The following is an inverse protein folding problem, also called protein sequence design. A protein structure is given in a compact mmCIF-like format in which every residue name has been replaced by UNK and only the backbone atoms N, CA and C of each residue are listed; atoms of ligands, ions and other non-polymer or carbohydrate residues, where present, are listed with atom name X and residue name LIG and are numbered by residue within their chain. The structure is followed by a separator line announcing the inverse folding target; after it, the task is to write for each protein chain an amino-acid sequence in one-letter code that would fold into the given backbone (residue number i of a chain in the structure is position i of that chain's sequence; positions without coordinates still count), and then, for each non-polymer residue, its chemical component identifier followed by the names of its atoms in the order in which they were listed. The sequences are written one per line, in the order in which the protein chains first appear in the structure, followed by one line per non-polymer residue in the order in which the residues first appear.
data_IF_176859649671
#
_entry.id   IF_176859649671
#
_cell.length_a   1.000
_cell.length_b   1.000
_cell.length_c   1.000
_cell.angle_alpha   90.00
_cell.angle_beta   90.00
_cell.angle_gamma   90.00
#
_symmetry.space_group_name_H-M   'P 1'
#
loop_
_entity.id
_entity.type
_entity.pdbx_description
1 polymer ?
#
# COMPACT_ATOMS: atom_id res chain seq x y z
N UNK A 1 -30.01 -18.27 -49.70
CA UNK A 1 -28.82 -17.71 -49.18
C UNK A 1 -28.96 -16.98 -47.85
N UNK A 2 -28.80 -17.22 -46.65
CA UNK A 2 -28.53 -16.41 -45.72
C UNK A 2 -27.59 -15.92 -45.81
N UNK A 3 -27.04 -14.42 -45.90
CA UNK A 3 -26.04 -13.75 -45.38
C UNK A 3 -25.71 -13.46 -43.58
N UNK A 4 -25.08 -14.09 -43.19
CA UNK A 4 -24.60 -13.82 -41.49
C UNK A 4 -23.87 -12.82 -41.59
N UNK A 5 -24.23 -11.62 -40.81
CA UNK A 5 -23.39 -10.22 -40.77
C UNK A 5 -22.62 -10.87 -39.33
N UNK A 6 -21.33 -10.39 -39.78
CA UNK A 6 -20.81 -10.53 -38.32
C UNK A 6 -20.26 -9.37 -38.17
N UNK A 7 -20.92 -8.70 -36.75
CA UNK A 7 -20.92 -7.85 -36.30
C UNK A 7 -19.37 -7.52 -35.55
N UNK A 8 -18.31 -7.28 -36.12
CA UNK A 8 -17.18 -7.49 -35.32
C UNK A 8 -16.93 -6.06 -34.26
N UNK A 9 -17.12 -5.80 -33.19
CA UNK A 9 -17.47 -5.00 -31.97
C UNK A 9 -15.74 -4.74 -31.84
N UNK A 10 -15.35 -3.86 -32.05
CA UNK A 10 -13.96 -3.39 -31.98
C UNK A 10 -14.02 -2.78 -30.56
N UNK A 11 -13.29 -3.46 -29.24
CA UNK A 11 -13.20 -2.63 -28.18
C UNK A 11 -11.77 -1.53 -27.97
N UNK A 12 -12.44 -0.17 -28.11
CA UNK A 12 -11.71 0.60 -28.67
C UNK A 12 -10.76 0.62 -26.87
N UNK A 13 -9.79 -0.02 -26.56
CA UNK A 13 -9.43 0.20 -25.65
C UNK A 13 -8.67 1.63 -25.49
N UNK A 14 -9.35 2.82 -24.80
CA UNK A 14 -8.64 4.17 -23.81
C UNK A 14 -7.42 4.00 -24.21
N UNK A 15 -6.29 3.70 -24.74
CA UNK A 15 -5.25 4.38 -24.50
C UNK A 15 -5.08 5.95 -24.41
N UNK A 16 -5.23 6.13 -22.83
CA UNK A 16 -4.72 8.17 -22.63
C UNK A 16 -3.40 7.85 -23.46
N UNK A 17 -3.21 9.13 -24.29
CA UNK A 17 -2.00 9.58 -24.33
C UNK A 17 -0.66 9.02 -24.06
N UNK A 18 -0.20 8.04 -24.12
CA UNK A 18 1.16 7.64 -23.87
C UNK A 18 2.21 9.09 -24.40
N UNK A 19 1.80 9.23 -25.35
CA UNK A 19 2.63 10.40 -26.32
C UNK A 19 3.76 11.64 -25.45
N UNK A 20 3.59 11.38 -24.24
CA UNK A 20 4.08 12.62 -23.52
C UNK A 20 4.84 11.96 -22.09
N UNK A 21 5.04 10.95 -21.98
CA UNK A 21 5.87 10.43 -20.65
C UNK A 21 7.15 10.00 -21.04
N UNK A 22 8.21 10.30 -20.12
CA UNK A 22 9.28 10.14 -20.03
C UNK A 22 9.44 9.24 -18.80
N UNK A 23 10.19 8.19 -18.71
CA UNK A 23 10.19 6.76 -18.37
C UNK A 23 11.56 6.56 -18.10
N UNK A 24 12.67 6.98 -16.84
CA UNK A 24 14.05 6.60 -16.58
C UNK A 24 14.08 6.07 -15.20
N UNK A 25 14.97 5.01 -16.25
CA UNK A 25 15.93 4.09 -14.67
C UNK A 25 16.87 5.20 -14.44
N UNK A 26 17.06 4.91 -12.92
CA UNK A 26 17.87 5.93 -12.34
C UNK A 26 19.09 4.73 -11.41
N UNK A 27 18.48 3.81 -10.43
CA UNK A 27 19.41 3.40 -9.75
C UNK A 27 19.17 1.83 -9.57
N UNK A 28 19.85 0.73 -9.81
CA UNK A 28 19.75 -0.48 -9.34
C UNK A 28 19.38 -1.18 -8.28
N UNK A 29 18.59 -1.19 -7.35
CA UNK A 29 18.66 -1.78 -6.17
C UNK A 29 18.25 -3.38 -6.42
N UNK A 30 17.80 -4.10 -4.88
CA UNK A 30 17.59 -5.79 -4.96
C UNK A 30 16.29 -5.97 -4.03
N UNK A 31 15.36 -6.07 -4.75
CA UNK A 31 14.21 -6.15 -3.86
C UNK A 31 13.33 -5.45 -3.08
N UNK A 32 13.40 -3.76 -3.59
CA UNK A 32 13.23 -3.00 -2.89
C UNK A 32 11.73 -2.86 -2.98
N UNK A 33 11.08 -2.19 -1.45
CA UNK A 33 10.07 -3.33 -0.94
C UNK A 33 9.45 -1.41 -0.84
N UNK A 34 9.86 -0.63 0.21
CA UNK A 34 8.87 1.30 0.28
C UNK A 34 10.03 2.26 0.25
N UNK A 35 9.59 3.13 0.08
CA UNK A 35 10.51 4.92 -0.25
C UNK A 35 9.77 6.12 0.56
N UNK A 36 10.56 6.92 0.74
CA UNK A 36 10.16 7.91 1.10
C UNK A 36 11.11 9.29 1.43
N UNK A 37 10.74 10.37 0.43
CA UNK A 37 11.82 11.65 0.58
C UNK A 37 12.44 12.08 1.66
N UNK A 38 13.38 12.25 2.25
CA UNK A 38 13.50 13.19 3.29
C UNK A 38 13.75 14.31 2.96
N UNK A 39 14.02 14.75 1.54
CA UNK A 39 14.03 16.12 0.97
C UNK A 39 13.68 16.21 -0.48
N UNK A 40 14.02 17.52 -0.36
CA UNK A 40 13.73 17.62 -2.42
C UNK A 40 14.85 17.04 -3.25
N UNK A 41 15.88 16.61 -2.52
CA UNK A 41 16.88 15.68 -3.43
C UNK A 41 17.83 14.24 -2.98
N UNK A 42 17.20 13.92 -1.90
CA UNK A 42 17.18 12.48 -0.96
C UNK A 42 15.91 11.55 -0.91
N UNK A 43 16.00 10.09 -1.06
CA UNK A 43 15.15 9.75 -1.01
C UNK A 43 15.61 8.33 -0.28
N UNK A 44 14.70 7.56 0.99
CA UNK A 44 14.85 6.53 1.78
C UNK A 44 14.28 5.92 1.01
N UNK A 45 15.25 4.21 1.05
CA UNK A 45 14.32 3.46 0.22
C UNK A 45 15.24 1.74 1.62
N UNK A 46 13.66 1.29 1.26
CA UNK A 46 14.16 -0.07 2.50
C UNK A 46 14.00 -1.62 1.30
N UNK A 47 15.48 -2.12 0.97
CA UNK A 47 15.30 -3.42 0.39
C UNK A 47 14.60 -4.89 1.37
N UNK A 48 13.79 -5.50 0.88
CA UNK A 48 13.16 -6.60 2.27
C UNK A 48 14.25 -7.45 2.54
N UNK A 49 15.51 -7.46 2.13
CA UNK A 49 16.60 -8.28 2.69
C UNK A 49 17.29 -7.83 3.97
N UNK A 50 16.54 -6.33 4.55
CA UNK A 50 17.56 -5.77 5.95
C UNK A 50 18.00 -4.59 5.19
N UNK A 51 18.14 -3.89 3.75
CA UNK A 51 19.38 -2.96 3.91
C UNK A 51 18.19 -1.44 3.41
N UNK A 52 18.53 -0.35 4.23
CA UNK A 52 18.26 0.96 4.11
C UNK A 52 19.00 1.48 3.12
N UNK A 53 18.90 2.32 1.99
CA UNK A 53 19.24 3.22 1.51
C UNK A 53 18.89 4.38 1.49
N UNK A 54 20.42 5.48 1.62
CA UNK A 54 19.80 7.17 1.16
C UNK A 54 20.35 7.15 -0.25
N UNK A 55 19.44 7.54 -1.36
CA UNK A 55 19.93 7.99 -2.43
C UNK A 55 19.90 9.25 -2.91
N UNK A 56 20.81 9.88 -3.58
CA UNK A 56 20.73 11.35 -3.82
C UNK A 56 20.22 11.11 -5.28
N UNK A 57 19.16 11.54 -5.56
CA UNK A 57 18.66 11.68 -6.94
C UNK A 57 19.06 12.40 -7.96
N UNK A 58 19.97 13.36 -7.77
CA UNK A 58 20.99 14.24 -8.90
C UNK A 58 22.04 13.16 -9.19
N UNK A 59 22.81 12.96 -8.29
CA UNK A 59 23.94 12.26 -8.67
C UNK A 59 24.11 11.08 -8.58
N UNK A 60 22.95 10.04 -8.13
CA UNK A 60 22.95 8.76 -7.63
C UNK A 60 23.91 8.15 -6.35
N UNK A 61 24.11 9.36 -5.87
CA UNK A 61 25.12 8.72 -4.47
C UNK A 61 24.28 7.85 -3.76
N UNK A 62 24.66 6.42 -3.73
CA UNK A 62 24.44 5.74 -2.67
C UNK A 62 24.92 5.52 -0.71
N UNK A 63 23.76 6.02 0.01
CA UNK A 63 24.61 5.40 1.00
C UNK A 63 23.69 4.65 1.81
N UNK A 64 24.87 3.09 1.74
CA UNK A 64 24.03 2.23 3.42
C UNK A 64 23.37 2.83 4.60
N UNK A 65 22.66 2.81 5.39
CA UNK A 65 22.54 3.35 6.72
C UNK A 65 21.98 1.97 7.43
N UNK A 66 22.32 1.73 8.92
CA UNK A 66 22.66 0.82 9.70
C UNK A 66 21.48 1.13 10.53
N UNK A 67 21.17 -0.02 11.05
CA UNK A 67 19.90 -0.14 11.83
C UNK A 67 19.89 -1.66 12.86
N UNK A 68 19.18 -1.45 13.67
CA UNK A 68 19.12 -2.18 14.96
C UNK A 68 17.86 -3.52 14.98
N UNK A 69 17.28 -3.78 13.85
CA UNK A 69 15.81 -3.97 13.95
C UNK A 69 15.95 -5.65 14.00
N UNK A 70 15.14 -6.43 14.98
CA UNK A 70 15.25 -7.91 14.34
C UNK A 70 14.53 -8.29 13.58
N UNK A 71 14.34 -8.42 12.76
CA UNK A 71 13.55 -8.88 11.53
C UNK A 71 13.78 -10.40 11.23
N UNK A 72 12.74 -11.02 9.94
CA UNK A 72 12.83 -12.35 9.35
C UNK A 72 12.76 -12.26 7.93
N UNK A 73 13.24 -12.15 7.25
CA UNK A 73 13.35 -12.36 6.06
C UNK A 73 12.53 -13.49 5.35
N UNK A 74 11.31 -13.74 5.27
CA UNK A 74 10.53 -15.09 4.94
C UNK A 74 9.56 -14.29 4.03
N UNK A 75 9.41 -15.06 3.03
CA UNK A 75 8.33 -14.87 2.05
C UNK A 75 8.12 -13.84 1.71
N UNK A 76 6.90 -12.95 2.27
CA UNK A 76 6.70 -11.47 2.21
C UNK A 76 7.28 -10.49 2.80
N UNK A 77 7.83 -10.74 3.65
CA UNK A 77 7.97 -10.34 4.84
C UNK A 77 9.35 -10.14 4.74
N UNK A 78 10.30 -9.06 5.69
CA UNK A 78 11.42 -8.64 5.75
C UNK A 78 11.31 -6.88 5.91
N UNK A 79 12.28 -5.98 5.48
CA UNK A 79 11.51 -4.60 6.01
C UNK A 79 10.93 -4.49 4.68
N UNK A 80 9.94 -3.48 5.25
CA UNK A 80 8.76 -3.42 4.50
C UNK A 80 8.58 -1.46 4.17
N UNK A 81 7.75 -1.08 4.54
CA UNK A 81 7.53 0.22 4.28
C UNK A 81 8.21 1.22 4.97
N UNK A 82 8.63 2.47 4.68
CA UNK A 82 9.27 3.62 5.26
C UNK A 82 8.61 4.75 5.08
N UNK A 83 8.78 6.10 6.18
CA UNK A 83 8.28 7.07 6.36
C UNK A 83 8.70 8.11 6.83
N UNK A 84 9.70 9.00 6.18
CA UNK A 84 9.82 10.15 6.91
C UNK A 84 9.66 11.37 7.30
N UNK A 85 9.35 11.90 8.53
CA UNK A 85 8.32 12.65 9.11
C UNK A 85 8.86 13.53 10.34
N UNK A 86 9.15 15.10 10.32
CA UNK A 86 9.52 15.41 11.53
C UNK A 86 10.91 15.49 11.75
N UNK A 87 11.99 14.49 10.94
CA UNK A 87 13.42 14.44 11.40
C UNK A 87 13.04 12.84 12.52
N UNK A 88 11.77 12.32 11.93
CA UNK A 88 12.04 10.93 12.10
C UNK A 88 11.51 9.98 11.27
N UNK A 89 12.07 9.03 10.78
CA UNK A 89 12.05 7.60 10.53
C UNK A 89 10.99 6.43 10.87
N UNK A 90 9.76 6.08 10.19
CA UNK A 90 8.83 5.21 11.07
C UNK A 90 9.27 4.32 9.85
N UNK A 91 9.38 3.05 10.01
CA UNK A 91 9.60 1.97 9.43
C UNK A 91 9.03 0.68 9.86
N UNK A 92 8.03 -0.20 9.09
CA UNK A 92 7.53 -1.35 9.04
C UNK A 92 7.91 -2.53 8.97
N UNK A 93 8.16 -3.27 9.45
CA UNK A 93 8.92 -4.54 9.26
C UNK A 93 8.81 -5.98 9.63
N UNK A 94 8.57 -7.66 9.60
CA UNK A 94 8.08 -8.44 10.06
C UNK A 94 9.52 -8.72 10.96
N UNK A 95 8.57 -8.34 12.14
CA UNK A 95 9.87 -8.56 13.27
C UNK A 95 10.04 -10.29 13.96
N UNK A 96 10.65 -10.55 14.15
CA UNK A 96 10.97 -12.23 14.35
C UNK A 96 10.47 -11.98 16.13
N UNK A 97 9.93 -12.91 16.21
CA UNK A 97 9.12 -13.45 17.62
C UNK A 97 9.44 -14.53 18.00
N UNK A 98 9.73 -15.90 17.25
CA UNK A 98 10.10 -16.89 17.69
C UNK A 98 10.58 -18.02 16.63
N UNK A 99 10.53 -18.76 16.06
CA UNK A 99 11.33 -19.54 15.51
C UNK A 99 11.01 -19.14 13.98
N UNK A 100 9.82 -19.11 13.62
CA UNK A 100 9.24 -18.76 12.46
C UNK A 100 8.21 -17.93 12.28
N UNK A 101 7.96 -17.80 14.00
CA UNK A 101 6.63 -16.59 14.23
C UNK A 101 7.28 -15.24 14.11
N UNK A 102 6.26 -14.19 13.31
CA UNK A 102 6.62 -12.98 13.13
C UNK A 102 5.50 -11.94 13.08
N UNK A 103 5.82 -10.75 13.21
CA UNK A 103 4.72 -9.57 13.54
C UNK A 103 4.88 -8.84 12.62
N UNK A 104 3.71 -8.37 12.13
CA UNK A 104 4.02 -6.64 11.56
C UNK A 104 4.17 -6.01 12.83
N UNK A 105 5.09 -5.35 12.86
CA UNK A 105 5.83 -4.46 13.58
C UNK A 105 5.93 -3.08 13.04
N UNK A 106 5.85 -1.78 13.74
CA UNK A 106 6.32 -0.30 13.55
C UNK A 106 7.19 0.05 14.40
N UNK A 107 8.91 0.57 14.08
CA UNK A 107 9.23 0.88 14.56
C UNK A 107 9.69 2.36 13.87
N UNK A 108 10.15 3.49 15.26
CA UNK A 108 10.73 5.10 14.86
C UNK A 108 11.67 5.00 15.19
N UNK A 109 13.22 5.93 14.96
CA UNK A 109 14.08 6.29 14.80
C UNK A 109 13.76 7.96 14.76
N UNK A 110 14.82 8.65 15.58
CA UNK A 110 15.67 9.82 15.23
C UNK A 110 16.21 9.62 13.63
N UNK A 111 16.34 10.43 12.76
CA UNK A 111 17.06 10.39 11.56
C UNK A 111 18.72 11.05 11.96
N UNK A 112 19.50 9.92 11.64
CA UNK A 112 20.68 9.58 11.47
C UNK A 112 21.06 9.36 9.99
N UNK A 113 22.20 9.60 9.22
CA UNK A 113 22.27 9.58 7.76
C UNK A 113 23.32 7.98 7.73
N UNK A 114 23.71 7.63 9.32
CA UNK A 114 24.78 6.53 9.62
C UNK A 114 24.32 5.50 9.74
N UNK A 115 23.47 5.56 10.87
CA UNK A 115 22.53 5.01 12.35
C UNK A 115 21.31 5.08 12.70
N UNK A 116 19.71 4.10 12.00
CA UNK A 116 18.88 4.16 12.79
C UNK A 116 18.85 3.34 13.94
N UNK A 117 18.95 4.34 15.16
CA UNK A 117 18.61 3.68 16.52
C UNK A 117 16.84 3.24 16.57
N UNK A 118 16.11 2.17 15.98
CA UNK A 118 15.57 2.16 16.43
C UNK A 118 14.41 1.29 17.37
N UNK A 119 13.27 2.00 17.93
CA UNK A 119 12.23 1.71 19.33
C UNK A 119 11.26 1.20 18.64
N UNK A 120 10.39 -0.02 19.18
CA UNK A 120 9.33 -0.73 18.51
C UNK A 120 8.28 0.36 19.01
N UNK A 121 7.11 0.81 18.44
CA UNK A 121 6.59 1.79 18.83
C UNK A 121 4.97 0.71 18.71
N UNK A 122 5.22 -0.46 17.88
CA UNK A 122 3.66 -0.65 17.74
C UNK A 122 4.16 -2.42 17.85
N UNK A 123 3.57 -3.62 17.64
CA UNK A 123 3.95 -5.06 17.21
C UNK A 123 2.15 -5.61 17.42
N UNK A 124 2.03 -6.11 15.90
CA UNK A 124 0.99 -6.95 15.95
C UNK A 124 1.03 -8.04 16.62
N UNK A 125 0.03 -8.67 17.55
CA UNK A 125 -0.50 -9.82 18.29
C UNK A 125 -1.77 -10.59 17.44
N UNK A 126 -1.81 -12.08 17.21
CA UNK A 126 -0.60 -13.12 17.55
C UNK A 126 0.63 -13.23 16.60
N UNK A 127 1.70 -13.06 17.15
CA UNK A 127 2.58 -13.23 16.12
C UNK A 127 1.97 -14.99 15.25
N UNK A 128 2.39 -15.16 14.37
CA UNK A 128 2.18 -16.10 13.18
C UNK A 128 3.10 -16.79 12.80
N UNK A 129 3.01 -17.71 12.15
CA UNK A 129 4.20 -18.80 11.59
C UNK A 129 3.76 -18.86 9.90
N UNK A 130 3.91 -17.60 9.27
CA UNK A 130 3.09 -17.49 7.88
C UNK A 130 4.17 -16.49 6.89
N UNK A 131 4.61 -16.25 6.26
CA UNK A 131 5.67 -15.91 4.85
C UNK A 131 4.02 -14.83 3.88
N UNK A 132 3.09 -14.93 4.73
CA UNK A 132 2.03 -13.84 3.77
C UNK A 132 1.48 -12.87 4.63
N UNK A 133 1.04 -12.02 3.98
CA UNK A 133 0.32 -10.72 3.72
C UNK A 133 0.24 -10.35 5.32
N UNK A 134 1.35 -9.24 4.80
CA UNK A 134 1.61 -8.46 5.96
C UNK A 134 1.47 -7.27 6.02
N UNK A 135 0.76 -7.16 5.33
CA UNK A 135 -0.13 -5.42 5.08
C UNK A 135 1.06 -4.45 4.97
N UNK A 136 1.38 -3.77 5.92
CA UNK A 136 2.88 -2.87 6.32
C UNK A 136 2.76 -1.12 5.67
N UNK A 137 2.09 -1.30 5.29
CA UNK A 137 1.97 0.13 4.34
C UNK A 137 1.67 1.12 5.85
N UNK A 138 1.98 2.86 5.75
CA UNK A 138 1.75 3.09 6.49
C UNK A 138 1.48 4.70 6.25
N UNK A 139 1.18 5.37 6.60
CA UNK A 139 0.49 6.89 6.40
C UNK A 139 0.21 7.61 7.74
N UNK A 140 1.08 8.95 7.77
CA UNK A 140 0.91 9.98 8.73
C UNK A 140 -0.24 11.13 8.75
N UNK A 141 -1.47 11.50 9.28
CA UNK A 141 -2.12 11.98 9.53
C UNK A 141 -2.06 13.05 10.68
N UNK A 142 -1.66 14.68 10.57
CA UNK A 142 -1.48 15.01 11.98
C UNK A 142 -0.49 14.38 13.02
N UNK A 143 -0.89 13.90 14.03
CA UNK A 143 -0.03 13.06 15.60
C UNK A 143 -0.47 11.46 15.19
N UNK A 144 -0.97 11.51 14.17
CA UNK A 144 -1.48 9.87 13.97
C UNK A 144 -0.83 9.33 12.93
N UNK A 145 -0.02 8.18 13.26
CA UNK A 145 0.09 7.13 12.12
C UNK A 145 -0.73 6.02 12.13
N UNK A 146 -1.18 5.80 10.94
CA UNK A 146 -1.93 4.92 10.21
C UNK A 146 -1.15 3.77 9.73
N UNK A 147 -1.36 2.58 9.95
CA UNK A 147 -0.52 1.59 9.55
C UNK A 147 -1.58 0.12 9.10
N UNK A 148 -1.46 -0.71 8.38
CA UNK A 148 -1.77 -1.64 7.57
C UNK A 148 -1.09 -3.34 8.24
N UNK A 149 -2.06 -3.95 9.00
CA UNK A 149 -1.60 -5.40 9.14
C UNK A 149 -2.53 -6.59 8.33
N UNK A 150 -1.78 -6.76 7.29
CA UNK A 150 -2.27 -7.60 6.36
C UNK A 150 -2.73 -9.26 7.77
N UNK A 151 -3.82 -10.59 7.33
CA UNK A 151 -4.09 -11.24 7.64
C UNK A 151 -3.56 -12.68 7.88
N UNK A 152 -2.33 -12.53 7.04
CA UNK A 152 -1.24 -13.47 7.47
C UNK A 152 -1.40 -15.04 7.15
N UNK A 153 -2.48 -14.91 5.44
CA UNK A 153 -2.91 -15.81 5.51
C UNK A 153 -4.03 -16.80 5.74
N UNK A 154 -4.76 -16.08 7.49
CA UNK A 154 -5.46 -16.62 8.61
C UNK A 154 -7.17 -16.37 8.25
N UNK A 155 -7.34 -15.85 7.09
CA UNK A 155 -8.36 -15.48 5.53
C UNK A 155 -9.76 -14.66 7.21
N UNK A 156 -10.31 -15.36 8.24
CA UNK A 156 -11.35 -15.28 9.02
C UNK A 156 -10.73 -14.30 10.44
N UNK A 157 -9.92 -14.44 10.50
CA UNK A 157 -8.83 -13.73 11.32
C UNK A 157 -9.11 -12.25 11.53
N UNK A 158 -9.17 -11.78 9.93
CA UNK A 158 -9.53 -10.15 9.78
C UNK A 158 -10.97 -9.92 10.11
N UNK A 159 -11.90 -11.05 11.04
CA UNK A 159 -12.91 -10.80 11.20
C UNK A 159 -13.13 -10.50 12.96
N UNK A 160 -12.18 -10.68 13.35
CA UNK A 160 -11.58 -10.77 15.10
C UNK A 160 -10.53 -9.81 15.59
N UNK A 161 -11.99 -8.86 16.12
CA UNK A 161 -11.10 -7.52 16.66
C UNK A 161 -10.57 -7.37 18.05
N UNK A 162 -10.58 -8.63 18.59
CA UNK A 162 -9.66 -8.99 19.35
C UNK A 162 -7.77 -9.55 18.81
N UNK A 163 -7.55 -9.07 17.44
CA UNK A 163 -6.18 -9.78 17.24
C UNK A 163 -6.06 -8.57 15.97
N UNK A 164 -4.66 -8.46 15.59
CA UNK A 164 -4.56 -7.09 15.08
C UNK A 164 -4.58 -7.59 13.50
N UNK A 165 -3.80 -8.94 12.99
CA UNK A 165 -4.66 -9.43 11.69
C UNK A 165 -5.91 -9.06 11.17
N UNK A 166 -5.25 -8.37 9.94
CA UNK A 166 -6.77 -8.25 8.74
C UNK A 166 -7.25 -6.51 9.24
N UNK A 167 -6.20 -5.57 9.51
CA UNK A 167 -7.18 -4.25 10.56
C UNK A 167 -5.87 -3.09 9.51
N UNK A 168 -6.42 -2.15 10.10
CA UNK A 168 -6.03 -0.58 10.06
C UNK A 168 -5.68 -0.49 11.45
N UNK A 169 -4.52 -0.11 11.73
CA UNK A 169 -3.94 0.60 13.01
C UNK A 169 -4.15 1.89 13.51
N UNK A 170 -4.40 2.53 13.69
CA UNK A 170 -4.58 3.84 14.27
C UNK A 170 -3.70 4.50 15.76
N UNK A 171 -2.28 4.68 16.01
CA UNK A 171 -1.44 4.76 16.96
C UNK A 171 -1.48 6.22 16.75
N UNK A 172 -1.04 6.99 18.20
CA UNK A 172 -0.04 8.42 18.00
C UNK A 172 1.16 8.03 17.09
N UNK A 173 1.82 9.05 17.21
CA UNK A 173 3.05 8.96 16.61
C UNK A 173 4.06 8.30 17.77
N UNK A 174 4.39 8.46 18.71
CA UNK A 174 4.72 7.60 19.94
C UNK A 174 4.66 6.18 20.26
N UNK A 175 3.78 5.92 19.66
CA UNK A 175 2.96 4.49 19.83
C UNK A 175 1.93 4.48 21.04
N UNK A 176 1.55 6.09 21.64
CA UNK A 176 0.23 5.66 22.77
C UNK A 176 -1.37 5.60 21.36
N UNK A 177 -1.98 5.34 22.07
CA UNK A 177 -3.21 5.04 21.44
C UNK A 177 -4.34 6.15 21.68
N UNK A 178 -4.86 6.46 20.44
CA UNK A 178 -5.58 7.71 20.66
C UNK A 178 -7.18 7.31 21.34
N UNK A 179 -7.41 8.49 21.94
CA UNK A 179 -9.13 8.17 23.02
C UNK A 179 -10.02 8.03 22.17
N UNK A 180 -9.67 8.78 20.47
CA UNK A 180 -10.92 8.85 20.03
C UNK A 180 -11.14 7.14 19.26
N UNK A 181 -10.42 6.28 19.28
CA UNK A 181 -10.10 5.20 18.73
C UNK A 181 -11.77 4.43 19.17
N UNK A 182 -11.99 3.70 18.05
CA UNK A 182 -13.61 2.98 18.01
C UNK A 182 -13.71 2.28 19.18
N UNK A 183 -14.66 2.31 20.19
CA UNK A 183 -14.73 1.62 20.83
C UNK A 183 -16.54 1.25 21.28
N UNK A 184 -16.64 -0.43 21.37
CA UNK A 184 -18.42 -0.91 20.98
C UNK A 184 -18.62 -1.41 22.20
N UNK A 185 -19.34 -0.99 22.92
CA UNK A 185 -20.48 -2.08 24.13
C UNK A 185 -20.59 -3.07 24.43
N UNK A 186 -20.53 -3.99 22.89
CA UNK A 186 -21.07 -4.98 22.40
C UNK A 186 -19.48 -5.96 22.18
N UNK A 187 -18.81 -5.08 22.04
CA UNK A 187 -17.44 -5.56 22.10
C UNK A 187 -16.19 -5.46 22.55
N UNK A 188 -16.13 -5.40 23.90
CA UNK A 188 -15.42 -4.83 25.52
C UNK A 188 -13.75 -5.22 24.57
N UNK A 189 -13.50 -6.45 24.32
CA UNK A 189 -12.73 -6.93 23.95
C UNK A 189 -12.05 -6.52 22.46
N UNK A 190 -12.55 -5.51 21.87
CA UNK A 190 -11.80 -4.86 20.66
C UNK A 190 -10.69 -4.25 20.89
N UNK A 191 -9.58 -4.64 20.29
CA UNK A 191 -8.21 -4.25 20.83
C UNK A 191 -8.01 -2.62 20.48
N UNK A 192 -7.51 -1.52 21.32
CA UNK A 192 -7.51 -0.17 21.71
C UNK A 192 -6.93 0.62 20.26
N UNK A 193 -5.93 -0.43 19.32
CA UNK A 193 -5.43 0.20 18.48
C UNK A 193 -6.02 0.04 16.95
N UNK A 194 -7.00 -0.49 17.11
CA UNK A 194 -7.42 -1.39 15.85
C UNK A 194 -8.51 0.05 15.35
N UNK A 195 -8.82 0.39 14.15
CA UNK A 195 -9.35 1.50 13.89
C UNK A 195 -10.00 0.80 12.77
N UNK A 196 -9.89 -0.28 12.18
CA UNK A 196 -11.00 -0.40 11.33
C UNK A 196 -10.72 -2.20 10.31
N UNK A 197 -11.58 -3.46 10.41
CA UNK A 197 -11.17 -4.48 10.32
C UNK A 197 -11.51 -5.29 8.89
N UNK A 198 -11.41 -6.45 8.45
CA UNK A 198 -11.94 -7.17 7.86
C UNK A 198 -10.96 -6.84 6.24
N UNK A 199 -9.97 -7.14 6.19
CA UNK A 199 -9.12 -6.40 5.40
C UNK A 199 -7.53 -7.67 5.44
N UNK A 200 -7.59 -7.85 4.09
CA UNK A 200 -7.09 -9.27 3.61
C UNK A 200 -5.07 -8.95 3.56
N UNK A 201 -4.49 -7.94 2.68
CA UNK A 201 -3.27 -7.74 2.37
C UNK A 201 -3.18 -6.25 1.97
N UNK A 202 -3.56 -5.21 2.65
CA UNK A 202 -3.55 -4.13 2.00
C UNK A 202 -2.09 -3.86 1.60
N UNK A 203 -1.37 -3.16 0.47
CA UNK A 203 -0.30 -2.96 0.11
C UNK A 203 -0.12 -1.19 -0.62
N UNK A 204 -1.07 -0.66 -0.28
CA UNK A 204 -1.08 1.04 -0.92
C UNK A 204 -2.02 1.36 0.70
N UNK A 205 -1.26 2.58 1.46
CA UNK A 205 -2.09 3.34 2.40
C UNK A 205 -1.06 4.79 1.77
N UNK A 206 -2.46 5.90 2.17
CA UNK A 206 -1.76 7.23 1.83
C UNK A 206 -2.79 8.21 2.22
N UNK A 207 -2.15 9.38 2.53
CA UNK A 207 -3.54 10.43 3.13
C UNK A 207 -3.42 11.48 1.78
N UNK A 208 -4.73 11.71 1.78
CA UNK A 208 -5.37 12.46 0.88
C UNK A 208 -5.09 14.34 1.23
N UNK A 209 -4.85 14.80 0.50
CA UNK A 209 -3.71 16.36 0.87
C UNK A 209 -5.38 17.35 0.48
N UNK A 210 -6.49 16.76 -0.80
CA UNK A 210 -7.27 17.08 -0.60
C UNK A 210 -9.07 17.03 0.02
N UNK A 211 -8.70 16.39 0.97
CA UNK A 211 -9.90 16.05 1.43
C UNK A 211 -9.53 15.22 3.16
N UNK A 212 -8.15 14.91 3.67
CA UNK A 212 -7.78 14.83 4.61
C UNK A 212 -8.01 13.26 4.82
N UNK A 213 -8.80 12.48 4.05
CA UNK A 213 -9.24 11.39 3.91
C UNK A 213 -7.66 10.68 4.08
N UNK A 214 -7.58 9.25 4.70
CA UNK A 214 -6.54 8.21 4.35
C UNK A 214 -7.41 6.83 3.40
N UNK A 215 -6.88 6.86 2.65
CA UNK A 215 -6.99 5.72 1.48
C UNK A 215 -6.46 4.25 1.40
N UNK A 216 -6.84 3.17 1.00
CA UNK A 216 -5.67 1.96 0.59
C UNK A 216 -6.35 1.20 -0.43
N UNK A 217 -5.60 0.42 -0.61
CA UNK A 217 -5.37 -0.73 -1.99
C UNK A 217 -5.46 -2.05 -1.03
N UNK A 218 -6.17 -3.06 -1.62
CA UNK A 218 -6.16 -4.26 -0.81
C UNK A 218 -5.97 -5.16 -1.99
N UNK A 219 -4.79 -6.10 -1.71
CA UNK A 219 -5.42 -7.57 -2.79
C UNK A 219 -6.05 -8.59 -2.04
N UNK A 220 -7.42 -8.69 -3.36
CA UNK A 220 -7.81 -10.43 -3.25
C UNK A 220 -6.85 -11.33 -3.42
N UNK A 221 -7.83 -12.18 -4.02
CA UNK A 221 -7.11 -13.68 -4.36
C UNK A 221 -6.82 -13.45 -5.90
N UNK A 222 -7.89 -14.70 -6.61
CA UNK A 222 -7.64 -14.55 -7.99
C UNK A 222 -8.30 -13.37 -8.72
N UNK A 223 -8.85 -12.44 -7.92
CA UNK A 223 -10.02 -11.41 -7.84
C UNK A 223 -10.11 -10.17 -6.94
N UNK A 224 -10.95 -9.82 -7.03
CA UNK A 224 -11.58 -8.51 -5.48
C UNK A 224 -10.64 -7.96 -4.96
N UNK A 225 -9.15 -7.86 -5.61
CA UNK A 225 -8.51 -6.54 -5.17
C UNK A 225 -9.56 -5.36 -4.84
N UNK A 226 -9.24 -4.50 -4.27
CA UNK A 226 -9.90 -3.21 -4.70
C UNK A 226 -9.16 -1.65 -3.79
N UNK A 227 -9.72 -0.71 -4.54
CA UNK A 227 -9.39 0.28 -3.66
C UNK A 227 -10.93 0.79 -2.82
N UNK A 228 -10.41 1.66 -1.29
CA UNK A 228 -11.49 2.11 -0.58
C UNK A 228 -10.75 2.80 0.39
N UNK A 229 -11.86 3.67 1.51
CA UNK A 229 -11.34 4.66 2.57
C UNK A 229 -10.86 3.91 3.56
N UNK A 230 -10.28 4.42 4.43
CA UNK A 230 -9.88 3.83 5.96
C UNK A 230 -11.34 4.37 6.78
N UNK A 231 -11.78 3.66 7.42
CA UNK A 231 -13.14 3.94 8.56
C UNK A 231 -13.76 4.01 9.76
N UNK A 232 -13.55 4.58 10.31
CA UNK A 232 -13.63 4.36 11.89
C UNK A 232 -15.10 3.25 12.11
N UNK A 233 -14.35 2.24 12.64
CA UNK A 233 -14.94 1.11 13.19
C UNK A 233 -15.81 0.58 12.05
N UNK A 234 -15.53 0.23 11.13
CA UNK A 234 -16.18 -0.22 9.85
C UNK A 234 -15.35 -1.55 9.55
N UNK A 235 -16.02 -2.43 8.95
CA UNK A 235 -15.38 -3.81 8.23
C UNK A 235 -15.46 -4.17 7.16
N UNK A 236 -14.48 -4.02 6.32
CA UNK A 236 -14.89 -4.55 4.57
C UNK A 236 -14.83 -5.98 4.49
N UNK A 237 -14.92 -6.75 5.36
CA UNK A 237 -15.64 -8.39 5.14
C UNK A 237 -14.76 -9.27 4.63
N UNK A 238 -13.60 -9.10 4.92
CA UNK A 238 -12.46 -9.77 4.27
C UNK A 238 -12.68 -11.06 5.29
N UNK A 239 -12.97 -12.21 5.54
CA UNK A 239 -13.24 -13.55 4.47
C UNK A 239 -14.27 -13.75 4.14
N UNK A 240 -15.47 -12.92 4.38
CA UNK A 240 -16.90 -13.08 4.39
C UNK A 240 -17.40 -12.76 2.69
N UNK A 241 -16.58 -11.41 2.29
CA UNK A 241 -16.85 -10.90 1.31
C UNK A 241 -15.78 -11.12 0.30
N UNK A 242 -16.22 -11.66 -1.52
CA UNK A 242 -14.89 -11.95 -2.10
C UNK A 242 -14.70 -10.46 -3.06
N UNK A 243 -15.51 -9.52 -3.16
CA UNK A 243 -15.10 -8.50 -4.06
C UNK A 243 -15.72 -8.91 -5.41
N UNK A 244 -16.08 -10.14 -6.29
CA UNK A 244 -16.44 -10.95 -7.19
C UNK A 244 -15.20 -12.16 -7.92
N UNK A 245 -13.87 -11.82 -6.54
CA UNK A 245 -12.77 -12.68 -6.26
C UNK A 245 -13.39 -14.42 -6.38
N UNK A 246 -12.29 -15.17 -6.52
CA UNK A 246 -12.08 -16.30 -6.25
C UNK A 246 -10.84 -16.60 -5.63
N UNK A 247 -11.19 -18.06 -4.82
CA UNK A 247 -9.65 -18.61 -4.25
C UNK A 247 -9.12 -19.30 -5.40
N UNK A 248 -7.53 -19.53 -5.17
CA UNK A 248 -6.60 -20.19 -5.98
C UNK A 248 -7.17 -21.62 -6.41
N UNK A 249 -8.15 -22.25 -5.73
CA UNK A 249 -9.12 -23.38 -6.59
C UNK A 249 -9.99 -22.94 -7.39
N UNK A 250 -10.30 -21.79 -7.35
CA UNK A 250 -11.49 -21.77 -8.59
C UNK A 250 -12.87 -21.17 -7.89
N UNK A 251 -12.52 -21.78 -6.42
CA UNK A 251 -14.15 -21.56 -6.08
C UNK A 251 -14.63 -19.82 -5.39
N UNK A 252 -15.72 -19.24 -5.80
CA UNK A 252 -16.05 -17.75 -5.03
C UNK A 252 -15.51 -17.69 -3.77
N UNK A 253 -15.19 -16.83 -3.47
CA UNK A 253 -14.75 -16.35 -1.66
C UNK A 253 -16.35 -15.81 -0.59
N UNK A 254 -16.84 -15.81 -1.82
CA UNK A 254 -18.66 -15.32 -1.05
C UNK A 254 -19.21 -14.62 -2.19
N UNK A 255 -20.17 -13.21 -1.59
CA UNK A 255 -20.73 -12.64 -2.25
C UNK A 255 -19.97 -11.73 -2.55
N UNK A 256 -19.97 -10.64 -3.87
CA UNK A 256 -19.02 -9.56 -3.99
C UNK A 256 -19.39 -8.28 -3.08
N UNK A 257 -20.73 -8.36 -2.12
CA UNK A 257 -20.87 -7.28 -1.09
C UNK A 257 -22.19 -7.01 -0.97
N UNK A 258 -22.43 -6.98 0.14
CA UNK A 258 -23.95 -6.98 1.31
C UNK A 258 -23.70 -6.19 1.99
N UNK A 259 -24.82 -5.54 2.83
CA UNK A 259 -25.35 -4.44 3.89
C UNK A 259 -24.37 -5.50 4.94
N UNK A 260 -24.11 -4.24 5.57
CA UNK A 260 -23.38 -4.58 7.07
C UNK A 260 -21.91 -4.28 6.83
N UNK A 261 -21.44 -4.26 5.64
CA UNK A 261 -20.02 -3.91 5.41
C UNK A 261 -19.55 -3.04 4.61
N UNK A 262 -18.15 -2.10 4.89
CA UNK A 262 -18.18 -1.22 4.19
C UNK A 262 -17.89 -1.52 2.54
N UNK A 263 -18.20 -0.61 1.72
CA UNK A 263 -18.18 -0.83 0.16
C UNK A 263 -17.15 -0.01 -0.24
N UNK A 264 -15.99 -0.73 -1.29
CA UNK A 264 -15.02 -0.30 -1.66
C UNK A 264 -15.31 0.79 -2.94
N UNK A 265 -14.98 1.54 -3.47
CA UNK A 265 -14.50 2.23 -4.16
C UNK A 265 -14.75 1.87 -5.32
N UNK A 266 -13.55 1.26 -5.68
CA UNK A 266 -13.56 0.75 -6.85
C UNK A 266 -12.60 -1.25 -6.66
N UNK A 267 -13.32 -1.22 -7.67
CA UNK A 267 -12.58 -3.12 -7.36
C UNK A 267 -12.60 -3.79 -8.44
N UNK A 268 -10.62 -4.69 -8.90
CA UNK A 268 -10.75 -5.54 -9.95
C UNK A 268 -10.49 -6.79 -9.96
N UNK A 269 -11.28 -7.39 -11.07
CA UNK A 269 -11.55 -8.90 -11.34
C UNK A 269 -11.52 -8.79 -12.89
N UNK A 270 -10.31 -9.81 -13.28
CA UNK A 270 -9.13 -10.31 -12.34
C UNK A 270 -8.77 -9.59 -11.37
N UNK A 271 -7.93 -10.17 -10.32
CA UNK A 271 -6.49 -9.44 -9.70
C UNK A 271 -5.66 -8.98 -10.57
N UNK A 272 -5.21 -7.75 -10.14
CA UNK A 272 -4.55 -7.14 -11.19
C UNK A 272 -3.01 -6.54 -9.66
N UNK A 273 -3.32 -7.15 -8.92
CA UNK A 273 -2.53 -7.55 -7.58
C UNK A 273 -1.87 -6.25 -7.52
N UNK A 274 -2.84 -4.40 -6.72
CA UNK A 274 -2.70 -3.67 -6.18
C UNK A 274 -1.56 -3.30 -5.47
N UNK A 275 -0.77 -2.77 -5.58
CA UNK A 275 0.33 -2.21 -4.86
C UNK A 275 0.25 -0.70 -3.69
N UNK A 276 0.92 0.03 -4.46
CA UNK A 276 1.26 1.26 -3.33
C UNK A 276 0.25 2.05 -4.29
N UNK A 277 -0.32 3.06 -3.21
CA UNK A 277 -0.84 4.42 -3.71
C UNK A 277 -0.88 5.59 -3.08
N UNK A 278 -1.00 6.82 -4.27
CA UNK A 278 -0.96 8.13 -3.95
C UNK A 278 -2.23 8.89 -4.31
N UNK A 279 -2.63 9.67 -3.76
CA UNK A 279 -3.09 10.85 -4.25
C UNK A 279 -2.86 12.12 -4.79
N UNK A 280 -2.78 12.34 -5.86
CA UNK A 280 -1.68 12.86 -6.87
C UNK A 280 -1.79 14.23 -6.46
N UNK A 281 -0.54 14.97 -6.28
CA UNK A 281 -0.45 16.39 -5.44
C UNK A 281 0.67 16.76 -6.40
N UNK A 282 0.94 18.31 -7.25
CA UNK A 282 2.04 17.70 -8.06
C UNK A 282 2.00 19.04 -8.77
N UNK A 283 3.00 19.68 -9.37
CA UNK A 283 2.82 20.87 -10.92
C UNK A 283 3.11 19.77 -12.24
N UNK A 284 3.82 18.69 -11.78
CA UNK A 284 4.14 18.35 -13.16
C UNK A 284 2.83 17.47 -13.62
N UNK A 285 1.92 17.22 -13.12
CA UNK A 285 1.19 16.62 -13.88
C UNK A 285 -0.81 17.51 -13.04
N UNK A 286 -0.64 18.71 -13.42
CA UNK A 286 -1.42 19.57 -13.16
C UNK A 286 -2.87 18.92 -13.20
N UNK A 287 -3.37 18.46 -14.28
CA UNK A 287 -4.58 17.74 -14.48
C UNK A 287 -4.89 16.10 -13.81
N UNK A 288 -3.78 15.72 -12.99
CA UNK A 288 -3.89 14.50 -12.48
C UNK A 288 -4.14 14.68 -10.98
N UNK A 289 -4.26 16.46 -10.25
CA UNK A 289 -4.58 16.86 -8.55
C UNK A 289 -6.04 16.36 -8.40
N UNK A 290 -5.39 15.42 -7.34
CA UNK A 290 -7.22 14.78 -6.39
C UNK A 290 -6.86 13.60 -6.82
N UNK A 291 -6.93 12.56 -7.92
CA UNK A 291 -6.82 11.29 -8.56
C UNK A 291 -6.12 10.40 -7.49
N UNK A 292 -6.60 9.36 -7.63
CA UNK A 292 -5.63 8.37 -6.97
C UNK A 292 -4.82 7.47 -8.29
N UNK A 293 -3.59 7.19 -8.12
CA UNK A 293 -2.85 6.76 -8.76
C UNK A 293 -2.35 5.54 -8.08
N UNK A 294 -2.91 4.80 -8.89
CA UNK A 294 -2.60 3.10 -8.31
C UNK A 294 -1.96 2.17 -9.18
N UNK A 295 -0.68 1.52 -8.52
CA UNK A 295 0.66 0.86 -9.14
C UNK A 295 -0.11 -0.85 -8.72
N UNK A 296 0.75 -1.35 -9.83
CA UNK A 296 0.42 -3.11 -9.75
C UNK A 296 1.25 -4.36 -9.61
N UNK A 297 1.67 -5.24 -9.35
CA UNK A 297 2.77 -6.00 -9.63
C UNK A 297 2.44 -7.08 -10.23
N UNK A 298 1.26 -7.64 -10.28
CA UNK A 298 0.94 -8.35 -11.77
C UNK A 298 0.26 -7.91 -12.92
N UNK A 299 -0.18 -6.87 -12.72
CA UNK A 299 -1.01 -6.27 -14.03
C UNK A 299 0.44 -5.40 -14.54
N UNK A 300 1.49 -4.99 -13.69
CA UNK A 300 2.81 -4.17 -14.75
C UNK A 300 2.45 -2.69 -14.73
N UNK A 301 1.22 -2.05 -14.20
CA UNK A 301 0.63 -0.51 -14.57
C UNK A 301 0.77 0.21 -13.77
N UNK A 302 0.61 1.71 -14.22
CA UNK A 302 0.22 2.77 -13.53
C UNK A 302 -1.21 2.98 -13.63
N UNK A 303 -1.94 3.29 -12.74
CA UNK A 303 -3.58 3.56 -13.21
C UNK A 303 -3.70 4.43 -12.69
N UNK A 304 -4.76 5.76 -13.29
CA UNK A 304 -5.36 6.88 -12.28
C UNK A 304 -6.60 6.78 -12.66
N UNK A 305 -7.03 6.72 -11.44
CA UNK A 305 -8.95 6.48 -10.63
C UNK A 305 -9.71 7.66 -10.43
N UNK A 306 -9.88 8.06 -11.64
CA UNK A 306 -10.61 9.98 -11.66
C UNK A 306 -12.15 9.43 -10.42
N UNK A 307 -12.41 9.90 -9.44
CA UNK A 307 -13.24 9.43 -8.24
C UNK A 307 -13.88 10.90 -8.13
N UNK A 308 -13.66 12.41 -7.86
CA UNK A 308 -14.42 13.68 -7.54
C UNK A 308 -15.76 13.26 -6.97
N UNK A 309 -16.75 12.24 -7.94
CA UNK A 309 -17.78 11.47 -6.93
C UNK A 309 -17.79 10.42 -7.08
N UNK A 310 -18.24 9.70 -6.33
CA UNK A 310 -17.90 8.31 -5.51
C UNK A 310 -18.99 7.47 -6.76
N UNK A 311 -19.98 8.47 -7.36
CA UNK A 311 -20.70 7.69 -8.21
C UNK A 311 -20.19 7.36 -9.61
N UNK A 312 -19.47 8.11 -9.88
CA UNK A 312 -18.84 7.87 -11.59
C UNK A 312 -17.19 7.83 -11.09
N UNK A 313 -17.08 6.47 -11.12
CA UNK A 313 -15.22 6.11 -10.89
C UNK A 313 -14.98 6.10 -12.77
N UNK A 314 -14.06 6.56 -13.19
CA UNK A 314 -13.60 6.47 -14.47
C UNK A 314 -12.20 6.10 -14.30
N UNK A 315 -11.57 4.76 -14.66
CA UNK A 315 -9.82 4.16 -15.11
C UNK A 315 -9.51 4.48 -16.02
N UNK A 316 -8.22 5.10 -15.67
CA UNK A 316 -7.29 4.96 -17.04
C UNK A 316 -6.21 3.99 -16.70
N UNK A 317 -5.22 3.20 -17.63
CA UNK A 317 -4.49 2.89 -17.56
C UNK A 317 -2.94 4.05 -18.67
N UNK A 318 -2.42 4.46 -17.25
CA UNK A 318 -1.13 5.11 -18.06
C UNK A 318 -0.15 4.76 -18.96
N UNK A 319 0.18 3.52 -18.51
CA UNK A 319 1.14 2.59 -18.57
C UNK A 319 1.16 1.48 -18.23
N UNK A 320 1.58 0.61 -19.10
CA UNK A 320 1.61 -1.21 -19.02
C UNK A 320 2.48 -1.64 -19.23
N UNK A 321 3.71 -2.78 -18.31
CA UNK A 321 4.69 -3.38 -18.97
C UNK A 321 5.88 -2.76 -19.20
N UNK A 322 5.90 -1.29 -18.71
CA UNK A 322 7.07 -0.81 -19.00
C UNK A 322 8.04 -1.23 -18.36
N UNK A 323 7.93 -0.69 -17.07
CA UNK A 323 8.85 -1.01 -16.21
C UNK A 323 8.80 -2.08 -15.57
N UNK A 324 8.27 -3.24 -15.50
CA UNK A 324 7.75 -4.51 -14.64
C UNK A 324 6.92 -4.74 -12.92
N UNK A 325 7.25 -5.03 -12.53
CA UNK A 325 6.72 -5.44 -11.39
C UNK A 325 6.58 -4.17 -10.51
N UNK A 326 5.51 -3.01 -10.01
CA UNK A 326 5.58 -1.77 -9.78
C UNK A 326 5.57 -1.90 -7.95
N UNK A 327 6.21 -1.47 -7.17
CA UNK A 327 5.95 -1.82 -5.73
C UNK A 327 5.63 -0.78 -5.11
N UNK A 328 6.02 0.12 -5.58
CA UNK A 328 6.01 1.72 -4.47
C UNK A 328 5.92 2.83 -5.72
N UNK A 329 5.42 4.11 -4.85
CA UNK A 329 4.94 4.97 -5.94
C UNK A 329 5.41 6.28 -4.79
N UNK A 330 6.15 7.30 -5.03
CA UNK A 330 6.40 8.72 -5.17
C UNK A 330 6.43 9.63 -5.30
N UNK A 331 5.65 10.67 -4.71
CA UNK A 331 5.55 12.53 -5.54
C UNK A 331 6.65 12.78 -5.52
N UNK A 332 7.35 13.57 -6.00
CA UNK A 332 8.45 14.75 -5.45
C UNK A 332 7.77 15.74 -4.75
N UNK A 333 8.34 16.01 -3.76
CA UNK A 333 7.71 17.24 -3.03
C UNK A 333 7.53 18.72 -3.80
N UNK A 334 8.40 18.72 -4.35
CA UNK A 334 8.60 19.69 -5.02
C UNK A 334 8.00 20.62 -6.61
N UNK A 335 8.58 19.46 -7.49
CA UNK A 335 8.58 19.35 -8.46
C UNK A 335 7.23 18.71 -9.18
N UNK A 336 6.22 17.47 -8.51
CA UNK A 336 5.24 16.92 -8.71
C UNK A 336 5.81 15.29 -9.42
N UNK A 337 7.19 15.25 -10.04
CA UNK A 337 7.77 14.25 -10.77
C UNK A 337 7.51 13.00 -9.55
N UNK A 338 7.15 11.70 -10.56
CA UNK A 338 6.82 10.67 -9.95
C UNK A 338 8.18 9.64 -9.82
N UNK A 339 8.46 9.53 -9.06
CA UNK A 339 8.91 8.21 -8.81
C UNK A 339 8.38 6.30 -8.17
N UNK A 340 9.31 5.65 -8.61
CA UNK A 340 8.57 4.25 -8.36
C UNK A 340 9.74 3.47 -8.09
N UNK A 341 9.37 2.36 -7.18
CA UNK A 341 10.33 1.00 -7.37
C UNK A 341 9.57 0.09 -8.12
N UNK A 342 10.49 -0.18 -8.94
CA UNK A 342 9.58 -1.59 -10.30
C UNK A 342 11.09 -1.88 -10.50
N UNK A 343 10.47 -3.20 -10.70
CA UNK A 343 11.27 -4.54 -10.46
C UNK A 343 12.44 -3.97 -9.57
N UNK A 344 13.88 -4.37 -9.85
CA UNK A 344 15.12 -4.06 -8.79
C UNK A 344 15.41 -2.48 -8.83
N UNK A 345 14.48 -1.67 -9.50
CA UNK A 345 15.17 -0.41 -9.08
C UNK A 345 14.41 0.74 -9.02
N UNK A 346 14.90 2.17 -9.41
CA UNK A 346 14.18 3.39 -8.94
C UNK A 346 14.21 3.88 -10.10
N UNK A 347 12.79 4.41 -10.55
CA UNK A 347 12.52 5.12 -11.42
C UNK A 347 12.10 5.88 -11.06
N UNK A 348 12.16 6.77 -12.31
CA UNK A 348 11.70 8.23 -12.56
C UNK A 348 10.62 8.23 -13.95
N UNK A 349 9.52 9.16 -13.46
CA UNK A 349 8.37 9.34 -14.64
C UNK A 349 8.14 11.16 -14.72
N UNK A 350 8.44 11.91 -15.52
CA UNK A 350 8.13 13.26 -16.02
C UNK A 350 7.81 13.40 -17.31
N UNK A 351 6.97 14.31 -17.69
CA UNK A 351 6.87 15.07 -18.89
C UNK A 351 7.90 15.67 -19.88
N UNK A 352 7.62 14.87 -21.14
CA UNK A 352 8.81 14.98 -22.11
C UNK A 352 8.82 16.60 -22.51
#
# INVERSE_FOLDING_TARGET
MKFFFILLTFILSNIANAENLKLKELVDLKDPWGSTFIDENNILITEKSGVIKLININDKNIKIINHNLNFLEYGQGGLLDILFDNNFVYLSYSEKRGNWKTSTSIAKAKFNNKNLKFKNIFQANPAIDSGYHFGSRLAIKGDYLFASAGERGQGMIAQDPTKHPGSIIRIHLDGSIPKDNPKFKDKPDWLPEIYQIGIRNPQGLTLSKFDGKIYMSNHGAKGGDWFGEAKKGENYGWKILGWGGKNYSGIPIGPKWKPGFTKAIHYWVPSIATSAITIYKGDEFKEWNGHALITSLKDKSLRKLIFKNRSNIKEEIIFKDEIGRIRDIQVHPNNGKIYFLAGDSLWLMEKN
#
